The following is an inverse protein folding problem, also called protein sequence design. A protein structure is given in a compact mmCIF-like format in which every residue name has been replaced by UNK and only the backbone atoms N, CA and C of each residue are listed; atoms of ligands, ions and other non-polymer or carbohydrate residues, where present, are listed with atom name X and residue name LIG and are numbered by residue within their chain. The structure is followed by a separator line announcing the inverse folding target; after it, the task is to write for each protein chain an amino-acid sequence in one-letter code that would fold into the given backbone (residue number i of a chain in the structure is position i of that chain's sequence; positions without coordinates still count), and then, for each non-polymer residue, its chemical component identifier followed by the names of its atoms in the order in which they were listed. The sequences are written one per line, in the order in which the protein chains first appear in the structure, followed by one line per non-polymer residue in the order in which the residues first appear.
data_IF_378081850647
#
_entry.id   IF_378081850647
#
_cell.length_a   1.000
_cell.length_b   1.000
_cell.length_c   1.000
_cell.angle_alpha   90.00
_cell.angle_beta   90.00
_cell.angle_gamma   90.00
#
_symmetry.space_group_name_H-M   'P 1'
#
loop_
_entity.id
_entity.type
_entity.pdbx_description
1 polymer ?
#
# COMPACT_ATOMS: atom_id res chain seq x y z
N UNK A 1 -7.00 -6.31 -0.85
CA UNK A 1 -6.14 -4.88 -0.14
C UNK A 1 -6.50 -3.63 0.97
N UNK A 2 -7.81 -3.53 0.99
CA UNK A 2 -8.27 -2.20 1.76
C UNK A 2 -8.91 -2.57 3.59
N UNK A 3 -8.57 -3.99 3.71
CA UNK A 3 -8.68 -4.04 5.34
C UNK A 3 -7.13 -4.00 5.74
N UNK A 4 -6.07 -4.66 5.14
CA UNK A 4 -4.81 -4.71 5.72
C UNK A 4 -4.39 -2.92 6.04
N UNK A 5 -4.88 -2.20 5.10
CA UNK A 5 -4.50 -1.03 5.34
C UNK A 5 -5.45 0.05 5.99
N UNK A 6 -6.29 -0.49 6.44
CA UNK A 6 -7.32 0.09 7.69
C UNK A 6 -7.05 0.13 8.73
N UNK A 7 -6.44 -1.49 8.95
CA UNK A 7 -5.91 -2.33 10.12
C UNK A 7 -5.09 -1.37 10.53
N UNK A 8 -3.78 -1.21 9.64
CA UNK A 8 -2.49 -0.45 10.15
C UNK A 8 -2.77 0.86 10.40
N UNK A 9 -3.94 1.81 10.41
CA UNK A 9 -4.19 2.96 10.58
C UNK A 9 -5.01 3.37 11.83
N UNK A 10 -5.23 2.16 12.35
CA UNK A 10 -5.76 2.14 13.49
C UNK A 10 -5.14 1.28 14.79
N UNK A 11 -3.88 0.80 14.24
CA UNK A 11 -2.67 0.41 15.37
C UNK A 11 -2.51 1.63 15.97
N UNK A 12 -1.86 1.01 17.22
CA UNK A 12 -1.36 1.86 18.39
C UNK A 12 0.16 1.32 19.14
N UNK A 13 0.79 0.51 18.25
CA UNK A 13 1.97 -0.05 18.18
C UNK A 13 2.30 0.05 16.74
N UNK A 14 3.67 0.50 17.31
CA UNK A 14 4.66 0.26 15.36
C UNK A 14 5.12 -0.83 15.62
N UNK A 15 4.98 -2.05 15.51
CA UNK A 15 5.17 -3.30 15.21
C UNK A 15 4.13 -3.97 14.73
N UNK A 16 2.83 -3.92 15.18
CA UNK A 16 1.65 -4.14 14.59
C UNK A 16 0.65 -3.31 13.38
N UNK A 17 1.72 -2.23 13.33
CA UNK A 17 1.43 -1.44 12.27
C UNK A 17 2.36 -2.11 10.83
N UNK A 18 3.53 -2.06 11.56
CA UNK A 18 4.19 -2.54 10.31
C UNK A 18 4.43 -3.86 9.82
N UNK A 19 3.59 -4.63 10.66
CA UNK A 19 3.21 -5.89 10.51
C UNK A 19 2.01 -5.94 9.39
N UNK A 20 1.49 -5.25 9.49
CA UNK A 20 -0.02 -4.66 8.41
C UNK A 20 0.30 -4.06 7.03
N UNK A 21 1.56 -3.51 7.31
CA UNK A 21 1.97 -2.60 6.20
C UNK A 21 3.00 -3.89 5.20
N UNK A 22 3.41 -5.17 5.88
CA UNK A 22 4.18 -6.08 5.16
C UNK A 22 2.77 -6.55 4.74
N UNK A 23 2.34 -7.05 5.17
CA UNK A 23 0.65 -7.84 4.85
C UNK A 23 0.08 -6.86 3.47
N UNK A 24 0.08 -6.02 3.60
CA UNK A 24 -0.01 -5.14 2.61
C UNK A 24 0.78 -5.16 1.19
N UNK A 25 1.79 -5.23 1.35
CA UNK A 25 3.08 -5.19 0.56
C UNK A 25 3.12 -6.49 -0.69
N UNK A 26 2.88 -7.81 0.48
CA UNK A 26 3.14 -9.26 0.26
C UNK A 26 1.87 -9.77 -0.75
N UNK A 27 0.61 -9.11 -0.26
CA UNK A 27 -0.71 -8.93 -0.99
C UNK A 27 -0.23 -8.27 -2.59
N UNK A 28 0.25 -7.08 -2.26
CA UNK A 28 0.49 -6.39 -3.43
C UNK A 28 1.57 -7.18 -4.43
N UNK A 29 2.80 -7.42 -4.26
CA UNK A 29 3.47 -8.71 -4.86
C UNK A 29 2.79 -9.84 -5.39
N UNK A 30 2.12 -10.43 -4.48
CA UNK A 30 1.25 -11.28 -5.19
C UNK A 30 0.27 -11.04 -6.26
N UNK A 31 -0.41 -9.84 -6.48
CA UNK A 31 -1.55 -9.38 -7.42
C UNK A 31 -0.60 -8.49 -8.30
N UNK A 32 0.92 -7.98 -8.24
CA UNK A 32 1.49 -7.71 -9.35
C UNK A 32 1.84 -8.96 -10.34
N UNK A 33 2.81 -10.19 -9.07
CA UNK A 33 3.13 -11.56 -10.06
C UNK A 33 1.80 -12.12 -10.52
N UNK A 34 0.48 -11.67 -10.31
CA UNK A 34 -0.29 -12.63 -11.16
C UNK A 34 -0.84 -12.04 -12.53
N UNK A 35 -1.90 -12.79 -13.00
CA UNK A 35 -2.35 -12.99 -14.21
C UNK A 35 -3.06 -11.51 -14.63
N UNK A 36 -3.05 -10.72 -15.36
CA UNK A 36 -3.75 -8.74 -15.65
C UNK A 36 -5.08 -9.01 -16.60
N UNK A 37 -5.36 -9.38 -16.13
CA UNK A 37 -6.65 -9.74 -16.90
C UNK A 37 -7.73 -8.08 -16.87
N UNK A 38 -8.53 -7.21 -18.34
CA UNK A 38 -9.40 -6.74 -18.22
C UNK A 38 -8.86 -5.40 -18.03
N UNK A 39 -7.40 -5.04 -17.36
CA UNK A 39 -6.79 -3.82 -17.50
C UNK A 39 -5.55 -3.76 -18.29
N UNK A 40 -5.35 -2.33 -18.69
CA UNK A 40 -4.10 -2.13 -18.92
C UNK A 40 -3.09 -1.89 -18.23
N UNK A 41 -2.35 -3.10 -18.77
CA UNK A 41 -0.83 -3.83 -17.98
C UNK A 41 0.33 -3.21 -17.98
N UNK A 42 0.15 -1.93 -18.36
CA UNK A 42 1.40 -0.79 -17.92
C UNK A 42 0.82 -0.02 -16.93
N UNK A 43 -0.04 0.15 -17.17
CA UNK A 43 -0.68 1.23 -16.31
C UNK A 43 -1.08 0.00 -14.56
N UNK A 44 -1.38 -0.49 -14.59
CA UNK A 44 -1.61 -1.64 -13.73
C UNK A 44 -0.32 -2.16 -13.06
N UNK A 45 1.01 -2.43 -13.96
CA UNK A 45 2.22 -2.51 -13.45
C UNK A 45 2.37 -1.53 -12.71
N UNK A 46 2.80 -0.42 -13.58
CA UNK A 46 3.51 0.51 -12.83
C UNK A 46 2.72 1.35 -11.57
N UNK A 47 1.22 1.39 -11.44
CA UNK A 47 0.51 1.67 -9.71
C UNK A 47 0.64 0.35 -8.98
N UNK A 48 0.81 -1.20 -9.29
CA UNK A 48 1.24 -1.70 -8.03
C UNK A 48 2.77 -1.54 -7.66
N UNK A 49 3.88 -1.24 -8.80
CA UNK A 49 4.98 -1.18 -8.22
C UNK A 49 5.28 0.22 -6.89
N UNK A 50 4.19 0.79 -7.89
CA UNK A 50 4.64 2.47 -7.40
C UNK A 50 4.13 2.23 -5.58
N UNK A 51 2.86 1.82 -5.54
CA UNK A 51 2.02 0.92 -4.01
C UNK A 51 3.44 -0.02 -3.39
N UNK A 52 4.07 -0.52 -3.80
CA UNK A 52 4.96 -1.52 -2.89
C UNK A 52 5.80 -0.53 -2.75
N UNK A 53 6.77 0.11 -3.78
CA UNK A 53 7.95 0.97 -2.81
C UNK A 53 7.50 2.08 -1.74
N UNK A 54 5.91 2.48 -2.15
CA UNK A 54 5.51 3.13 -1.32
C UNK A 54 5.08 2.87 0.40
N UNK A 55 4.69 1.82 0.44
CA UNK A 55 4.21 0.98 1.82
C UNK A 55 5.65 0.24 2.29
N UNK A 56 6.77 0.34 0.99
CA UNK A 56 8.14 0.21 2.10
C UNK A 56 8.91 1.38 2.52
N UNK A 57 8.14 2.55 1.89
CA UNK A 57 8.51 3.94 2.59
C UNK A 57 7.60 3.67 4.24
N UNK A 58 7.04 3.92 3.93
CA UNK A 58 6.26 4.27 4.58
C UNK A 58 6.54 2.91 5.88
N UNK A 59 6.94 1.99 6.02
CA UNK A 59 7.40 1.00 6.97
C UNK A 59 8.95 1.58 7.58
N UNK A 60 9.63 1.92 6.62
CA UNK A 60 10.77 2.50 7.15
C UNK A 60 10.44 3.68 7.89
N UNK A 61 9.76 4.63 7.73
CA UNK A 61 9.44 6.16 7.85
C UNK A 61 8.73 5.36 9.90
N UNK A 62 8.04 4.42 9.47
CA UNK A 62 7.45 4.23 10.99
C UNK A 62 8.75 3.58 11.94
N UNK A 63 9.70 2.78 11.24
CA UNK A 63 10.86 2.53 12.04
C UNK A 63 11.98 3.34 12.25
N UNK A 64 11.91 4.42 11.63
CA UNK A 64 13.01 5.69 11.90
C UNK A 64 12.13 6.62 13.02
N UNK A 65 11.28 7.01 12.72
CA UNK A 65 10.53 8.10 12.80
C UNK A 65 9.29 7.81 14.09
N UNK A 66 9.04 6.84 14.07
CA UNK A 66 7.67 5.83 14.68
C UNK A 66 6.71 5.91 14.68
N UNK A 67 5.49 5.26 14.70
CA UNK A 67 4.21 5.11 14.53
C UNK A 67 3.45 6.54 14.01
N UNK A 68 3.48 7.58 14.27
CA UNK A 68 3.32 8.83 13.86
C UNK A 68 3.13 9.13 12.66
N UNK A 69 4.79 9.36 12.56
CA UNK A 69 5.43 9.53 10.91
C UNK A 69 4.71 8.60 9.96
N UNK A 70 4.50 6.95 10.66
CA UNK A 70 4.40 5.98 9.78
C UNK A 70 2.63 6.16 9.08
N UNK A 71 1.89 6.44 10.44
CA UNK A 71 0.37 6.95 9.84
C UNK A 71 0.24 7.86 8.75
N UNK A 72 1.05 8.79 8.72
CA UNK A 72 0.93 10.34 8.12
C UNK A 72 1.29 9.81 6.96
N UNK A 73 2.55 9.37 6.54
CA UNK A 73 2.76 8.77 5.20
C UNK A 73 2.02 7.41 4.61
N UNK A 74 1.59 6.29 5.52
CA UNK A 74 0.26 5.85 4.86
C UNK A 74 -0.96 6.67 4.84
N UNK A 75 -1.30 7.45 5.22
CA UNK A 75 -2.50 8.63 4.40
C UNK A 75 -2.36 8.70 2.91
N UNK A 76 -1.03 8.80 2.91
CA UNK A 76 -0.29 9.12 1.32
C UNK A 76 -0.85 8.28 0.44
N UNK A 77 -0.27 6.83 0.68
CA UNK A 77 -1.15 5.71 0.18
C UNK A 77 -2.34 5.52 -0.02
N UNK A 78 -3.65 6.08 0.53
CA UNK A 78 -4.39 6.19 1.12
C UNK A 78 -5.16 6.91 -0.72
N UNK A 79 -4.46 7.90 -0.89
CA UNK A 79 -4.58 9.02 -2.10
C UNK A 79 -4.16 8.38 -3.16
N UNK A 80 -3.17 7.92 -2.92
CA UNK A 80 -2.23 7.51 -4.43
C UNK A 80 -3.70 6.04 -5.18
N UNK A 81 -3.30 5.04 -4.07
CA UNK A 81 -4.47 3.58 -4.40
C UNK A 81 -5.64 4.25 -5.21
N UNK A 82 -6.17 5.65 -4.90
CA UNK A 82 -7.60 5.96 -5.18
C UNK A 82 -7.36 6.55 -6.35
N UNK A 83 -6.31 7.38 -6.54
CA UNK A 83 -6.02 7.94 -8.38
C UNK A 83 -5.56 6.61 -9.28
N UNK A 84 -5.01 5.45 -9.15
CA UNK A 84 -4.65 4.15 -9.86
C UNK A 84 -5.84 3.39 -10.05
N UNK A 85 -6.86 3.31 -9.12
CA UNK A 85 -8.01 2.78 -9.41
C UNK A 85 -8.91 3.43 -10.38
N UNK A 86 -9.17 4.86 -10.17
CA UNK A 86 -9.85 5.98 -11.05
C UNK A 86 -9.41 5.59 -12.31
N UNK A 87 -7.70 5.52 -12.88
CA UNK A 87 -6.95 5.40 -14.03
C UNK A 87 -7.61 3.92 -14.50
N UNK A 88 -7.56 3.15 -13.39
CA UNK A 88 -7.67 1.72 -14.14
C UNK A 88 -9.20 1.24 -14.41
N UNK A 89 -10.09 2.69 -13.92
CA UNK A 89 -11.88 2.80 -14.34
C UNK A 89 -12.35 1.42 -13.12
N UNK A 90 -11.30 1.32 -11.72
CA UNK A 90 -12.01 0.63 -10.70
C UNK A 90 -12.45 1.40 -9.52
N UNK A 91 -13.62 1.25 -9.51
CA UNK A 91 -14.38 2.02 -8.64
C UNK A 91 -14.54 0.88 -7.07
#
# INVERSE_FOLDING_TARGET
MNKSYRAALKEEDVTSFRKDMQDLKSTAESILNGPVEGYDRETYVAGMSLLIDEVTAVESTAEKEGLDAGKIAAQKLGSMMRKYHNKLGVD
#
